data_IF_205002724475
#
_entry.id   IF_205002724475
#
_cell.length_a   1.000
_cell.length_b   1.000
_cell.length_c   1.000
_cell.angle_alpha   90.00
_cell.angle_beta   90.00
_cell.angle_gamma   90.00
#
_symmetry.space_group_name_H-M   'P 1'
#
loop_
_entity.id
_entity.type
_entity.pdbx_description
1 polymer ?
#
# COMPACT_ATOMS: atom_id res chain seq x y z
N UNK A 1 58.42 39.33 -19.68
CA UNK A 1 58.80 39.55 -20.88
C UNK A 1 58.48 37.86 -21.48
N UNK A 2 58.09 37.46 -22.50
CA UNK A 2 57.51 36.24 -22.93
C UNK A 2 58.44 35.72 -23.99
N UNK A 3 58.03 34.53 -24.26
CA UNK A 3 58.32 34.06 -25.16
C UNK A 3 60.08 33.06 -25.41
N UNK A 4 60.19 32.08 -26.09
CA UNK A 4 60.04 31.86 -26.92
C UNK A 4 60.05 29.76 -27.17
N UNK A 5 59.61 29.36 -28.07
CA UNK A 5 59.61 27.54 -28.64
C UNK A 5 61.06 27.66 -28.82
N UNK A 6 60.66 26.13 -28.74
CA UNK A 6 61.20 25.37 -30.71
C UNK A 6 60.32 24.59 -31.28
N UNK A 7 60.04 24.57 -32.21
CA UNK A 7 59.66 23.00 -33.04
C UNK A 7 60.41 22.50 -33.28
N UNK A 8 59.38 21.32 -34.15
CA UNK A 8 60.32 20.92 -34.85
C UNK A 8 59.15 19.58 -35.89
N UNK A 9 58.81 19.56 -36.98
CA UNK A 9 58.12 19.01 -37.58
C UNK A 9 58.64 18.10 -37.92
N UNK A 10 58.05 16.30 -38.49
CA UNK A 10 58.24 15.18 -39.12
C UNK A 10 57.43 14.75 -39.81
N UNK A 11 57.16 14.09 -40.81
CA UNK A 11 56.41 13.56 -41.83
C UNK A 11 56.71 12.38 -42.58
N UNK A 12 55.16 11.79 -42.46
CA UNK A 12 55.16 10.94 -43.48
C UNK A 12 55.24 9.43 -43.48
N UNK A 13 54.91 8.59 -43.77
CA UNK A 13 54.43 6.51 -43.34
C UNK A 13 55.30 6.17 -43.97
N UNK A 14 55.65 4.92 -43.70
CA UNK A 14 55.45 3.71 -43.92
C UNK A 14 55.00 2.21 -43.26
N UNK A 15 53.81 1.71 -43.58
CA UNK A 15 53.44 0.58 -43.00
C UNK A 15 54.51 -0.56 -42.09
N UNK A 16 53.34 -0.37 -40.80
CA UNK A 16 53.78 -1.72 -40.09
C UNK A 16 52.12 -1.15 -39.26
N UNK A 17 51.03 -2.41 -39.67
CA UNK A 17 49.60 -1.65 -38.94
C UNK A 17 49.75 -2.49 -37.52
N UNK A 18 49.63 -1.66 -36.56
CA UNK A 18 48.92 -2.17 -35.43
C UNK A 18 47.59 -1.61 -35.19
N UNK A 19 46.65 -2.65 -35.73
CA UNK A 19 45.27 -2.17 -35.74
C UNK A 19 45.02 -2.16 -34.29
N UNK A 20 44.15 -0.72 -33.85
CA UNK A 20 43.62 -0.80 -33.11
C UNK A 20 42.68 -0.61 -33.01
N UNK A 21 42.14 -1.94 -32.20
CA UNK A 21 40.55 -2.50 -31.86
C UNK A 21 40.27 -1.33 -31.01
N UNK A 22 39.26 -0.43 -31.69
CA UNK A 22 38.37 0.49 -31.06
C UNK A 22 37.37 -0.01 -30.32
N UNK A 23 37.27 -0.92 -29.13
CA UNK A 23 36.34 -1.43 -28.17
C UNK A 23 35.19 -0.17 -28.57
N UNK A 24 33.98 -0.28 -28.74
CA UNK A 24 33.04 0.56 -29.09
C UNK A 24 32.77 -0.10 -27.65
N UNK A 25 32.81 0.50 -26.76
CA UNK A 25 31.60 0.17 -25.26
C UNK A 25 30.29 0.67 -25.91
N UNK A 26 30.01 -0.24 -25.85
CA UNK A 26 28.44 -0.40 -26.00
C UNK A 26 27.88 -0.02 -24.88
N UNK A 27 27.34 1.16 -24.37
CA UNK A 27 26.57 1.14 -23.42
C UNK A 27 25.25 0.40 -23.90
N UNK A 28 24.81 -0.34 -23.38
CA UNK A 28 23.50 -1.29 -23.58
C UNK A 28 22.86 0.04 -22.94
N UNK A 29 21.82 0.92 -23.74
CA UNK A 29 20.90 1.68 -23.05
C UNK A 29 19.96 0.60 -22.75
N UNK A 30 20.07 -0.30 -21.44
CA UNK A 30 18.63 -0.77 -20.94
C UNK A 30 17.70 0.37 -21.33
N UNK A 31 16.35 -0.06 -22.02
CA UNK A 31 14.78 0.37 -22.47
C UNK A 31 14.60 0.19 -21.28
N UNK A 32 14.40 1.23 -20.22
CA UNK A 32 13.66 0.83 -18.97
C UNK A 32 12.00 1.21 -19.56
N UNK A 33 11.67 -0.54 -19.03
CA UNK A 33 10.69 -0.69 -19.09
C UNK A 33 9.86 0.27 -18.18
N UNK A 34 9.01 1.09 -17.99
CA UNK A 34 7.95 1.56 -17.25
C UNK A 34 7.23 0.87 -16.69
N UNK A 35 7.98 0.20 -15.63
CA UNK A 35 7.08 -0.61 -14.75
C UNK A 35 6.20 0.09 -14.06
N UNK A 36 4.76 -0.25 -14.45
CA UNK A 36 3.53 0.08 -14.04
C UNK A 36 2.96 -0.07 -12.15
N UNK A 37 4.10 0.71 -11.29
CA UNK A 37 4.22 0.28 -10.11
C UNK A 37 2.74 0.96 -9.39
N UNK A 38 1.73 -0.21 -9.11
CA UNK A 38 0.29 -0.18 -8.80
C UNK A 38 0.78 -0.42 -7.10
N UNK A 39 0.19 0.56 -5.84
CA UNK A 39 0.27 0.57 -4.26
C UNK A 39 -0.98 0.18 -3.61
N UNK A 40 -1.16 -0.91 -3.11
CA UNK A 40 -2.67 -1.17 -2.64
C UNK A 40 -2.14 -0.88 -1.17
N UNK A 41 -2.79 -0.79 -0.46
CA UNK A 41 -3.21 -0.26 1.16
C UNK A 41 -3.64 -1.46 1.64
N UNK A 42 -3.23 -2.55 2.39
CA UNK A 42 -3.77 -3.52 3.25
C UNK A 42 -3.45 -3.72 4.73
N UNK A 43 -4.18 -4.42 5.26
CA UNK A 43 -4.68 -5.01 6.22
C UNK A 43 -5.78 -5.93 7.32
N UNK A 44 -6.10 -5.40 8.74
CA UNK A 44 -6.73 -6.51 9.29
C UNK A 44 -8.41 -7.06 8.81
N UNK A 45 -8.63 -5.90 7.58
CA UNK A 45 -9.95 -5.91 6.96
C UNK A 45 -10.22 -6.64 5.56
N UNK A 46 -11.58 -7.72 5.66
CA UNK A 46 -11.60 -7.78 4.01
C UNK A 46 -11.43 -6.80 3.42
N UNK A 47 -11.83 -5.64 3.53
CA UNK A 47 -12.10 -4.66 2.16
C UNK A 47 -10.33 -4.60 1.54
N UNK A 48 -9.62 -4.90 2.19
CA UNK A 48 -8.47 -5.23 1.91
C UNK A 48 -8.20 -5.98 0.78
N UNK A 49 -8.54 -7.40 0.94
CA UNK A 49 -8.97 -8.06 -0.06
C UNK A 49 -9.77 -7.80 -1.13
N UNK A 50 -10.78 -7.02 -0.54
CA UNK A 50 -11.60 -6.90 -2.02
C UNK A 50 -10.65 -5.70 -2.88
N UNK A 51 -9.74 -4.47 -1.99
CA UNK A 51 -8.96 -3.88 -3.06
C UNK A 51 -7.98 -4.72 -3.85
N UNK A 52 -7.29 -5.59 -3.40
CA UNK A 52 -6.18 -6.34 -4.02
C UNK A 52 -6.91 -6.97 -5.25
N UNK A 53 -8.23 -7.92 -5.03
CA UNK A 53 -8.95 -8.68 -5.91
C UNK A 53 -8.87 -7.64 -7.16
N UNK A 54 -9.35 -6.61 -7.08
CA UNK A 54 -9.81 -5.69 -7.77
C UNK A 54 -8.66 -5.12 -8.64
N UNK A 55 -7.75 -4.69 -7.98
CA UNK A 55 -6.64 -4.41 -8.25
C UNK A 55 -5.76 -5.13 -9.63
N UNK A 56 -5.79 -6.67 -9.25
CA UNK A 56 -5.29 -7.74 -9.72
C UNK A 56 -6.28 -8.29 -10.93
N UNK A 57 -7.33 -7.64 -11.18
CA UNK A 57 -8.62 -7.96 -12.34
C UNK A 57 -8.38 -6.93 -12.90
N UNK A 58 -8.12 -5.68 -13.02
CA UNK A 58 -8.25 -4.30 -13.63
C UNK A 58 -7.50 -3.52 -13.42
N UNK A 59 -6.10 -3.70 -13.22
CA UNK A 59 -4.92 -2.90 -13.65
C UNK A 59 -3.34 -3.51 -13.81
N UNK A 60 -3.72 -5.25 -13.67
CA UNK A 60 -2.30 -6.08 -13.93
C UNK A 60 -2.07 -6.26 -15.55
N UNK A 61 -1.25 -5.51 -15.47
CA UNK A 61 -0.45 -5.89 -16.93
C UNK A 61 1.18 -6.77 -16.81
N UNK A 62 1.94 -6.75 -18.01
CA UNK A 62 2.91 -7.93 -17.54
C UNK A 62 4.24 -7.34 -17.24
N UNK A 63 3.94 -5.67 -17.38
CA UNK A 63 5.01 -5.18 -16.26
C UNK A 63 4.75 -4.55 -15.37
N UNK A 64 3.47 -4.66 -14.62
CA UNK A 64 3.15 -4.14 -13.51
C UNK A 64 3.99 -4.91 -12.57
N UNK A 65 3.97 -3.93 -11.48
CA UNK A 65 4.41 -4.57 -9.92
C UNK A 65 3.48 -3.90 -9.06
N UNK A 66 3.31 -4.98 -7.99
CA UNK A 66 2.48 -4.64 -6.79
C UNK A 66 3.26 -3.90 -5.79
N UNK A 67 3.15 -3.17 -5.30
CA UNK A 67 3.43 -2.58 -3.55
C UNK A 67 1.94 -2.98 -2.73
N UNK A 68 2.16 -4.05 -1.51
CA UNK A 68 1.37 -3.89 -0.55
C UNK A 68 2.38 -2.96 0.74
N UNK A 69 1.42 -1.66 0.80
CA UNK A 69 1.37 -0.77 2.13
C UNK A 69 0.29 -1.57 3.23
N UNK A 70 1.47 -1.54 4.08
CA UNK A 70 0.83 -2.68 5.61
C UNK A 70 1.38 -1.21 6.56
N UNK A 71 0.43 -0.54 7.23
CA UNK A 71 0.93 0.63 8.00
C UNK A 71 0.59 -0.65 9.45
N UNK A 72 0.89 -0.61 10.65
CA UNK A 72 0.92 -1.33 12.15
C UNK A 72 0.83 -0.76 12.96
N UNK A 73 0.50 -0.28 14.05
CA UNK A 73 0.52 0.19 15.76
C UNK A 73 1.93 -0.24 16.30
N UNK A 74 1.89 0.97 16.89
CA UNK A 74 3.20 0.69 17.63
C UNK A 74 3.26 -0.06 18.79
N UNK A 75 4.09 -0.93 19.33
CA UNK A 75 4.13 -1.54 20.73
C UNK A 75 4.32 -0.95 21.99
N UNK A 76 3.40 -0.08 22.19
CA UNK A 76 3.50 0.87 23.68
C UNK A 76 2.86 -0.42 25.05
N UNK A 77 1.75 -0.82 24.30
CA UNK A 77 1.27 -1.97 25.68
C UNK A 77 1.24 -3.20 25.65
N UNK A 78 1.50 -4.04 26.10
CA UNK A 78 1.67 -5.74 26.18
C UNK A 78 0.86 -6.00 26.91
N UNK A 79 -0.07 -7.12 26.90
CA UNK A 79 -0.65 -8.09 27.80
C UNK A 79 0.41 -8.40 29.71
N UNK A 80 -0.49 -8.02 30.89
CA UNK A 80 -0.02 -8.44 31.92
C UNK A 80 0.02 -9.85 31.58
N UNK A 81 1.21 -10.42 32.23
CA UNK A 81 1.36 -11.34 32.71
C UNK A 81 0.80 -12.71 33.67
N UNK A 82 -0.02 -11.49 34.76
CA UNK A 82 -1.17 -11.38 35.67
C UNK A 82 -2.41 -11.94 34.55
N UNK A 83 -2.66 -11.93 33.31
CA UNK A 83 -3.83 -12.46 32.63
C UNK A 83 -4.96 -10.93 32.89
N UNK A 84 -4.54 -9.99 33.74
CA UNK A 84 -5.43 -8.65 34.21
C UNK A 84 -4.75 -7.23 33.20
N UNK A 85 -5.50 -7.35 31.86
CA UNK A 85 -5.55 -6.14 31.01
C UNK A 85 -4.05 -5.89 30.66
N UNK A 86 -3.98 -4.50 30.09
CA UNK A 86 -2.22 -4.17 29.42
C UNK A 86 -1.61 -3.57 30.07
N UNK A 87 -0.23 -3.60 30.47
CA UNK A 87 0.49 -2.53 30.98
C UNK A 87 1.74 -1.78 30.10
N UNK A 88 2.54 -0.84 30.51
CA UNK A 88 3.26 -0.36 29.88
C UNK A 88 4.59 -1.55 29.32
N UNK A 89 5.04 -0.96 28.00
CA UNK A 89 5.69 -2.28 27.33
C UNK A 89 7.53 -1.82 28.66
N UNK A 90 7.36 -1.20 29.31
CA UNK A 90 8.41 -0.56 29.98
C UNK A 90 8.18 -1.03 31.53
N UNK A 91 7.05 -1.79 31.73
CA UNK A 91 6.70 -2.14 33.05
C UNK A 91 6.61 -4.21 33.10
N UNK A 92 7.33 -4.96 32.08
CA UNK A 92 7.29 -5.82 31.97
C UNK A 92 9.40 -6.20 31.32
N UNK A 93 9.97 -7.93 31.65
CA UNK A 93 11.22 -8.00 31.44
C UNK A 93 10.91 -7.95 30.09
N UNK A 94 12.38 -7.60 29.40
CA UNK A 94 12.95 -7.61 28.41
C UNK A 94 12.39 -8.72 27.48
N UNK A 95 12.73 -9.77 27.81
CA UNK A 95 12.36 -10.93 27.41
C UNK A 95 11.07 -11.10 26.79
N UNK A 96 9.92 -10.81 27.77
CA UNK A 96 8.35 -10.67 27.97
C UNK A 96 8.01 -9.45 26.93
N UNK A 97 8.51 -8.52 26.48
CA UNK A 97 8.77 -7.92 25.75
C UNK A 97 8.82 -8.01 24.40
N UNK A 98 10.19 -8.41 24.19
CA UNK A 98 10.61 -9.37 22.58
C UNK A 98 9.78 -10.38 22.35
N UNK A 99 9.09 -11.11 23.58
CA UNK A 99 8.31 -12.73 23.08
C UNK A 99 7.18 -11.51 22.30
N UNK A 100 6.44 -10.77 22.70
CA UNK A 100 5.17 -10.05 22.66
C UNK A 100 5.40 -9.47 21.11
N UNK A 101 6.42 -8.78 21.22
CA UNK A 101 7.19 -7.89 19.97
C UNK A 101 6.84 -9.15 18.27
N UNK A 102 7.66 -10.30 19.17
CA UNK A 102 8.00 -11.21 17.91
C UNK A 102 6.73 -11.86 17.35
N UNK A 103 5.69 -12.34 18.76
CA UNK A 103 4.37 -12.54 18.56
C UNK A 103 3.13 -11.76 17.21
N UNK A 104 3.16 -10.30 17.70
CA UNK A 104 2.25 -9.85 16.48
C UNK A 104 3.17 -9.85 15.39
N UNK A 105 4.42 -9.40 14.86
CA UNK A 105 5.41 -10.04 13.72
C UNK A 105 4.82 -10.93 13.61
N UNK A 106 4.74 -11.81 13.63
CA UNK A 106 4.11 -13.54 13.25
C UNK A 106 2.71 -13.40 13.41
N UNK A 107 2.12 -12.79 13.82
CA UNK A 107 0.51 -12.76 13.65
C UNK A 107 0.40 -11.65 11.58
N UNK A 108 1.77 -10.91 11.74
CA UNK A 108 1.43 -9.23 10.64
C UNK A 108 2.23 -10.33 9.45
N UNK A 109 2.93 -11.13 9.33
CA UNK A 109 3.46 -12.17 8.48
C UNK A 109 2.35 -13.12 7.92
N UNK A 110 1.54 -13.73 8.60
CA UNK A 110 0.52 -14.42 8.40
C UNK A 110 -0.85 -13.67 7.75
N UNK A 111 -0.86 -12.12 8.02
CA UNK A 111 -1.74 -11.20 7.59
C UNK A 111 -0.86 -11.11 6.07
N UNK A 112 -0.13 -10.90 6.22
CA UNK A 112 0.29 -10.29 4.69
C UNK A 112 1.01 -12.04 3.95
N UNK A 113 0.68 -12.76 3.92
CA UNK A 113 0.99 -14.09 3.55
C UNK A 113 -0.14 -14.44 2.27
N UNK A 114 -1.40 -14.30 2.88
CA UNK A 114 -2.81 -14.03 2.07
C UNK A 114 -2.69 -13.11 0.89
N UNK A 115 -2.08 -11.97 0.92
CA UNK A 115 -1.95 -10.94 0.09
C UNK A 115 -0.80 -11.55 -1.16
N UNK A 116 -0.09 -11.91 -0.59
CA UNK A 116 1.06 -12.63 -1.34
C UNK A 116 1.09 -13.79 -2.26
N UNK A 117 0.43 -14.72 -1.50
CA UNK A 117 -0.24 -15.86 -2.33
C UNK A 117 -1.12 -15.36 -3.19
N UNK A 118 -1.93 -14.43 -3.16
CA UNK A 118 -3.02 -14.03 -4.20
C UNK A 118 -1.85 -13.40 -5.01
N UNK A 119 -1.32 -12.59 -4.94
CA UNK A 119 -0.48 -11.98 -6.06
C UNK A 119 0.24 -13.31 -6.55
N UNK A 120 0.86 -13.30 -6.22
CA UNK A 120 1.57 -15.43 -6.44
C UNK A 120 0.09 -16.02 -7.55
N UNK A 121 -0.69 -16.45 -7.04
CA UNK A 121 -1.14 -16.70 -7.73
C UNK A 121 -2.17 -16.24 -9.52
N UNK A 122 -1.83 -15.02 -9.14
CA UNK A 122 -1.91 -14.04 -10.33
C UNK A 122 -0.50 -13.80 -11.08
N UNK A 123 0.49 -14.43 -10.94
CA UNK A 123 1.73 -14.45 -11.02
C UNK A 123 2.46 -13.10 -11.47
N UNK A 124 2.05 -11.40 -10.70
CA UNK A 124 2.28 -10.52 -10.92
C UNK A 124 3.44 -10.40 -9.60
N UNK A 125 4.43 -9.62 -10.41
CA UNK A 125 5.69 -8.96 -9.04
C UNK A 125 5.18 -8.50 -8.26
N UNK A 126 5.62 -8.76 -6.91
CA UNK A 126 5.10 -8.08 -5.82
C UNK A 126 6.25 -8.06 -5.02
N UNK A 127 5.93 -6.56 -3.95
CA UNK A 127 6.94 -6.30 -2.80
C UNK A 127 5.63 -5.70 -1.92
N UNK A 128 6.37 -5.40 -0.83
CA UNK A 128 5.78 -5.19 0.60
C UNK A 128 6.49 -4.16 1.92
N UNK A 129 6.24 -2.81 1.80
CA UNK A 129 6.09 -1.82 2.36
C UNK A 129 5.60 -1.85 3.91
N UNK A 130 6.39 -1.94 4.86
CA UNK A 130 5.71 -1.92 6.22
C UNK A 130 6.11 -0.76 7.00
N UNK A 131 5.37 -0.16 7.43
CA UNK A 131 5.07 1.41 8.10
C UNK A 131 4.56 1.26 9.93
N UNK A 132 5.06 1.42 10.81
CA UNK A 132 4.62 1.39 12.29
C UNK A 132 4.40 3.04 12.45
N UNK A 133 3.12 3.12 12.95
CA UNK A 133 2.50 4.30 12.88
C UNK A 133 0.99 3.83 13.88
N UNK A 134 0.80 5.04 14.66
CA UNK A 134 -0.91 4.59 14.64
C UNK A 134 -1.95 4.73 14.23
N UNK A 135 -1.36 6.02 12.76
CA UNK A 135 -2.54 6.37 12.69
C UNK A 135 -2.12 5.92 10.95
N UNK A 136 -3.46 5.57 9.98
CA UNK A 136 -3.15 4.64 9.20
C UNK A 136 -3.10 5.95 7.92
N UNK A 137 -3.78 7.03 7.42
CA UNK A 137 -3.75 7.87 6.36
C UNK A 137 -2.62 8.61 6.52
N UNK A 138 -2.22 9.28 7.36
CA UNK A 138 -0.96 10.24 7.40
C UNK A 138 0.22 9.44 6.88
N UNK A 139 0.73 8.35 7.28
CA UNK A 139 2.26 7.90 7.26
C UNK A 139 2.16 7.18 4.77
N UNK A 140 0.69 6.88 4.59
CA UNK A 140 0.05 6.69 3.46
C UNK A 140 0.71 8.12 2.91
N UNK A 141 -0.12 9.46 3.00
CA UNK A 141 0.24 10.14 2.43
C UNK A 141 1.07 10.93 2.22
N UNK A 142 2.10 10.55 3.52
CA UNK A 142 3.70 11.19 3.04
C UNK A 142 4.59 10.58 2.48
N UNK A 143 4.13 9.38 2.27
CA UNK A 143 4.83 8.22 1.08
C UNK A 143 4.66 8.80 -0.11
N UNK A 144 3.68 8.96 -0.69
CA UNK A 144 2.97 9.33 -1.84
C UNK A 144 3.89 10.41 -2.67
N UNK A 145 4.50 11.50 -1.79
CA UNK A 145 5.32 12.19 -3.22
C UNK A 145 7.10 11.82 -3.06
N UNK A 146 6.91 10.60 -1.75
CA UNK A 146 8.91 10.61 -1.55
C UNK A 146 8.75 9.21 -2.30
N UNK A 147 7.84 8.31 -2.66
CA UNK A 147 7.88 6.88 -3.76
C UNK A 147 6.93 7.40 -4.79
N UNK A 148 6.85 8.71 -5.61
CA UNK A 148 6.06 9.21 -6.89
C UNK A 148 4.67 8.19 -6.96
N UNK A 149 4.16 7.91 -6.03
CA UNK A 149 3.34 6.78 -6.33
C UNK A 149 1.63 7.32 -7.37
N UNK A 150 1.91 7.04 -8.38
CA UNK A 150 0.65 7.65 -9.61
C UNK A 150 -0.46 6.77 -9.32
N UNK A 151 -0.53 5.98 -8.51
CA UNK A 151 -1.62 5.05 -8.04
C UNK A 151 -1.44 4.20 -7.03
N UNK A 152 -2.95 4.60 -6.04
CA UNK A 152 -3.07 4.09 -5.24
C UNK A 152 -4.69 3.50 -4.50
N UNK A 153 -4.57 2.32 -4.56
CA UNK A 153 -5.97 1.42 -4.45
C UNK A 153 -6.00 1.03 -2.86
N UNK A 154 -7.34 1.44 -2.43
CA UNK A 154 -7.61 1.44 -0.74
C UNK A 154 -9.18 0.28 -1.06
N UNK A 155 -9.21 -0.68 -0.10
CA UNK A 155 -10.45 -0.63 0.39
C UNK A 155 -11.58 -0.35 1.44
N UNK A 156 -12.52 0.31 1.13
CA UNK A 156 -13.67 0.69 2.03
C UNK A 156 -15.13 0.07 2.44
N UNK A 157 -15.56 0.38 3.00
CA UNK A 157 -16.57 -0.46 3.92
C UNK A 157 -18.35 0.70 2.87
N UNK A 158 -19.07 -0.04 2.91
CA UNK A 158 -20.47 0.76 2.80
C UNK A 158 -21.02 2.02 3.32
N UNK A 159 -20.59 1.38 4.85
CA UNK A 159 -21.22 2.11 5.90
C UNK A 159 -19.85 3.65 6.16
N UNK A 160 -19.03 3.59 5.50
CA UNK A 160 -17.67 4.50 6.05
C UNK A 160 -18.50 5.78 4.48
N UNK A 161 -18.61 5.25 3.39
CA UNK A 161 -18.78 5.85 2.03
C UNK A 161 -20.22 6.43 2.46
N UNK A 162 -21.02 6.18 3.43
CA UNK A 162 -22.41 6.94 3.88
C UNK A 162 -22.22 8.18 4.92
N UNK A 163 -20.97 7.89 5.96
CA UNK A 163 -21.06 8.56 6.90
C UNK A 163 -20.00 9.92 6.47
N UNK A 164 -19.51 10.02 5.67
CA UNK A 164 -18.06 11.03 4.75
C UNK A 164 -19.36 12.15 4.73
N UNK A 165 -20.47 11.43 3.99
CA UNK A 165 -21.77 12.81 3.74
C UNK A 165 -21.79 13.70 5.03
N UNK A 166 -21.71 13.93 6.19
CA UNK A 166 -21.61 14.45 7.24
C UNK A 166 -20.48 15.43 7.68
N UNK A 167 -20.49 16.73 7.80
CA UNK A 167 -19.73 17.24 8.19
C UNK A 167 -19.50 17.37 9.26
N UNK A 168 -20.14 16.41 10.55
CA UNK A 168 -19.64 16.08 11.85
C UNK A 168 -19.30 14.75 12.47
N UNK A 169 -18.90 14.01 11.88
CA UNK A 169 -18.46 12.37 11.20
C UNK A 169 -17.26 11.96 11.40
N UNK A 170 -16.63 11.28 12.52
CA UNK A 170 -15.00 11.37 11.98
C UNK A 170 -15.22 10.15 10.58
N UNK A 171 -14.15 10.81 9.94
CA UNK A 171 -13.80 10.96 8.81
C UNK A 171 -12.85 8.99 8.59
N UNK A 172 -13.38 8.25 7.70
CA UNK A 172 -12.84 7.12 7.19
C UNK A 172 -11.25 7.71 6.31
N UNK A 173 -10.57 6.07 7.13
CA UNK A 173 -8.69 6.89 6.36
C UNK A 173 -8.72 6.20 4.61
N UNK A 174 -10.12 6.03 4.31
CA UNK A 174 -10.12 5.93 2.87
C UNK A 174 -10.65 7.53 2.49
N UNK A 175 -11.91 8.23 3.00
CA UNK A 175 -11.73 9.58 2.90
C UNK A 175 -10.77 10.88 3.21
N UNK A 176 -10.10 10.05 4.24
CA UNK A 176 -8.93 11.23 4.84
C UNK A 176 -7.79 11.01 3.35
N UNK A 177 -7.40 9.76 2.70
CA UNK A 177 -6.60 10.05 1.82
C UNK A 177 -6.78 10.55 0.80
N UNK A 178 -8.30 10.29 0.02
CA UNK A 178 -8.45 10.84 -1.53
C UNK A 178 -8.29 12.30 -0.81
N UNK A 179 -9.31 12.64 -0.06
CA UNK A 179 -9.30 14.24 0.26
C UNK A 179 -7.40 15.09 0.13
N UNK A 180 -6.62 14.71 0.98
CA UNK A 180 -5.06 15.28 0.76
C UNK A 180 -4.20 14.36 0.25
N UNK A 181 -4.32 13.46 -0.55
CA UNK A 181 -3.49 13.29 -1.76
C UNK A 181 -3.72 14.25 -2.87
N UNK A 182 -2.12 14.58 -3.13
CA UNK A 182 -1.48 15.25 -4.22
C UNK A 182 -2.51 14.91 -5.71
N UNK A 183 -2.93 15.60 -6.40
CA UNK A 183 -3.54 15.37 -7.72
C UNK A 183 -2.99 14.48 -8.99
N UNK A 184 -1.40 14.84 -8.45
CA UNK A 184 -0.48 13.37 -8.97
C UNK A 184 -0.83 11.36 -8.68
N UNK A 185 -1.77 11.69 -7.99
CA UNK A 185 -1.74 10.42 -6.96
C UNK A 185 -2.67 9.91 -7.76
N UNK A 186 -3.75 8.97 -8.32
CA UNK A 186 -4.63 8.47 -8.45
C UNK A 186 -5.03 7.71 -7.62
N UNK A 187 -5.89 8.33 -6.42
CA UNK A 187 -6.76 7.26 -5.45
C UNK A 187 -7.86 6.34 -5.54
N UNK A 188 -7.57 5.19 -5.77
CA UNK A 188 -9.30 4.35 -6.14
C UNK A 188 -9.59 3.39 -4.86
N UNK A 189 -10.72 3.81 -4.91
CA UNK A 189 -11.65 3.36 -3.44
C UNK A 189 -12.66 2.29 -4.37
N UNK A 190 -12.23 1.31 -3.53
CA UNK A 190 -12.92 0.22 -3.89
C UNK A 190 -13.97 -0.55 -2.32
N UNK A 191 -15.07 -1.02 -3.01
CA UNK A 191 -16.31 -1.58 -1.92
C UNK A 191 -16.87 -3.03 -2.33
N UNK A 192 -16.63 -3.70 -1.74
CA UNK A 192 -17.66 -4.58 -1.97
C UNK A 192 -16.88 -5.54 -3.41
N UNK A 193 -15.91 -5.01 -4.22
CA UNK A 193 -15.45 -5.70 -5.27
C UNK A 193 -15.07 -4.93 -6.50
N UNK A 194 -16.40 -3.47 -6.19
CA UNK A 194 -16.16 -2.27 -7.28
C UNK A 194 -15.12 -1.18 -6.68
N UNK A 195 -15.34 -0.41 -7.98
CA UNK A 195 -14.70 0.56 -7.34
C UNK A 195 -16.06 2.11 -7.37
N UNK A 196 -15.48 2.72 -6.60
CA UNK A 196 -16.74 3.58 -6.19
C UNK A 196 -16.20 5.18 -6.40
N UNK A 197 -16.89 6.04 -7.56
CA UNK A 197 -16.69 7.05 -8.07
C UNK A 197 -17.22 7.50 -7.16
N UNK A 198 -16.97 9.60 -7.37
CA UNK A 198 -17.71 10.32 -6.78
C UNK A 198 -19.18 10.53 -6.95
N UNK A 199 -19.46 10.22 -8.25
CA UNK A 199 -20.93 10.35 -8.39
C UNK A 199 -21.93 9.02 -7.43
N UNK A 200 -21.18 8.02 -7.06
CA UNK A 200 -21.70 6.41 -7.20
C UNK A 200 -21.66 6.58 -5.66
N UNK A 201 -20.65 7.53 -4.70
CA UNK A 201 -20.99 8.07 -3.07
C UNK A 201 -22.36 9.03 -3.08
N UNK A 202 -22.69 9.99 -3.93
CA UNK A 202 -23.61 10.54 -4.08
C UNK A 202 -25.09 9.93 -3.47
N UNK A 203 -24.89 9.22 -4.62
CA UNK A 203 -26.55 8.39 -5.14
C UNK A 203 -27.08 7.49 -3.82
N UNK A 204 -28.65 8.03 -3.40
CA UNK A 204 -29.17 7.19 -2.18
C UNK A 204 -29.75 6.08 -3.50
N UNK A 205 -28.98 4.85 -3.56
CA UNK A 205 -29.50 3.41 -4.12
C UNK A 205 -30.65 3.16 -3.00
N UNK A 206 -31.55 3.38 -3.80
CA UNK A 206 -33.71 2.39 -2.66
C UNK A 206 -33.25 1.55 -3.96
N UNK A 207 -33.07 0.06 -3.14
CA UNK A 207 -32.78 -0.92 -4.00
C UNK A 207 -34.35 -1.17 -4.24
N UNK A 208 -35.23 -1.21 -5.29
CA UNK A 208 -36.34 -1.47 -6.05
C UNK A 208 -36.28 -2.81 -6.04
N UNK A 209 -36.21 -3.81 -5.28
CA UNK A 209 -36.15 -5.03 -5.58
C UNK A 209 -36.81 -6.24 -6.30
N UNK A 210 -36.95 -6.59 -7.54
CA UNK A 210 -38.05 -7.01 -8.39
C UNK A 210 -38.46 -8.46 -7.80
N UNK A 211 -39.28 -8.97 -7.41
CA UNK A 211 -39.38 -9.86 -7.07
C UNK A 211 -39.79 -11.18 -7.08
N UNK A 212 -39.68 -11.85 -6.34
CA UNK A 212 -39.76 -13.30 -6.14
C UNK A 212 -40.42 -13.54 -4.70
N UNK A 213 -41.00 -14.39 -4.21
CA UNK A 213 -41.97 -14.27 -3.36
C UNK A 213 -41.61 -16.14 -2.51
N UNK A 214 -41.01 -15.44 -0.79
CA UNK A 214 -41.81 -16.14 -0.09
C UNK A 214 -41.85 -15.29 1.35
N UNK A 215 -42.82 -15.18 1.98
CA UNK A 215 -43.09 -15.14 3.47
C UNK A 215 -42.37 -16.55 4.38
N UNK A 216 -42.25 -16.18 5.57
CA UNK A 216 -42.40 -15.45 6.80
C UNK A 216 -42.06 -15.98 7.94
N UNK A 217 -40.92 -15.83 9.16
CA UNK A 217 -40.19 -14.72 9.50
C UNK A 217 -38.63 -15.42 10.08
N UNK A 218 -38.04 -14.84 10.95
CA UNK A 218 -38.46 -13.53 11.58
C UNK A 218 -36.88 -13.63 12.38
N UNK A 219 -36.94 -12.69 13.73
CA UNK A 219 -35.85 -12.21 14.90
C UNK A 219 -34.84 -13.50 14.78
N UNK A 220 -33.22 -13.14 14.82
CA UNK A 220 -32.90 -12.16 16.18
C UNK A 220 -31.72 -11.49 15.89
N UNK A 221 -31.53 -10.34 16.28
CA UNK A 221 -30.65 -9.41 16.67
C UNK A 221 -29.37 -9.03 16.85
N UNK A 222 -28.36 -10.14 17.20
CA UNK A 222 -27.29 -10.35 17.73
C UNK A 222 -26.01 -8.57 16.89
N UNK A 223 -26.17 -7.73 17.51
CA UNK A 223 -25.51 -6.95 18.13
C UNK A 223 -24.28 -7.20 18.20
N UNK A 224 -23.22 -6.42 17.37
CA UNK A 224 -21.54 -6.90 17.44
C UNK A 224 -21.09 -5.54 18.81
N UNK A 225 -21.10 -6.60 19.84
CA UNK A 225 -20.65 -4.84 20.69
C UNK A 225 -19.12 -4.84 20.70
N UNK A 226 -18.73 -3.98 19.82
CA UNK A 226 -17.34 -3.29 20.21
C UNK A 226 -17.18 -3.07 21.61
N UNK A 227 -16.29 -3.87 22.16
CA UNK A 227 -16.12 -3.36 23.41
C UNK A 227 -15.48 -2.23 24.01
N UNK A 228 -15.74 -1.07 24.57
CA UNK A 228 -15.07 0.31 24.91
C UNK A 228 -14.70 0.37 25.83
N UNK A 229 -12.99 0.29 26.14
CA UNK A 229 -12.76 0.14 27.32
C UNK A 229 -13.13 1.59 28.44
N UNK A 230 -13.27 1.12 29.18
CA UNK A 230 -13.63 2.46 30.37
C UNK A 230 -12.89 2.37 31.24
N UNK A 231 -11.73 3.46 31.39
CA UNK A 231 -10.58 3.77 32.60
C UNK A 231 -11.54 4.13 33.85
N UNK A 232 -11.06 3.82 34.79
CA UNK A 232 -11.38 4.25 35.84
C UNK A 232 -10.27 4.41 37.35
#
# INVERSE_FOLDING_TARGET
MEMEYPENYCYRNSSSVCEIEEEEEKEEEEEKEEQDCVYVAVGKSNTSMHALSWTLNNLVTQSTIIFLIHVFPQIKLIPNPLGIGMVPRNAVSVEQAESYVEQERGKRRELLQKFLQSCSSSKVKVDTILIESDMVAKPILDLIPILQIKTLVIGANKFHLRKSKSRKGNNSVADEILRNSPESCKVRIICEGMEVNEQMMMSPTNHTSMTSQKKEDNHDSVSCICFIPKFK
#
